data_IF_040516426340
#
_entry.id   IF_040516426340
#
_cell.length_a   1.000
_cell.length_b   1.000
_cell.length_c   1.000
_cell.angle_alpha   90.00
_cell.angle_beta   90.00
_cell.angle_gamma   90.00
#
_symmetry.space_group_name_H-M   'P 1'
#
loop_
_entity.id
_entity.type
_entity.pdbx_description
1 polymer ?
#
# COMPACT_ATOMS: atom_id res chain seq x y z
N UNK A 1 -19.02 18.93 7.38
CA UNK A 1 -18.58 17.87 6.85
C UNK A 1 -17.01 17.78 6.59
N UNK A 2 -16.92 18.84 5.13
CA UNK A 2 -15.83 19.10 5.06
C UNK A 2 -14.69 19.28 6.13
N UNK A 3 -14.98 20.39 7.54
CA UNK A 3 -14.10 20.49 8.24
C UNK A 3 -13.83 19.27 8.74
N UNK A 4 -14.59 18.80 9.09
CA UNK A 4 -14.34 17.12 9.76
C UNK A 4 -13.12 15.85 9.06
N UNK A 5 -13.61 15.66 7.29
CA UNK A 5 -12.62 14.98 6.86
C UNK A 5 -11.47 15.60 6.55
N UNK A 6 -11.28 16.89 6.72
CA UNK A 6 -10.19 17.79 6.67
C UNK A 6 -8.97 17.42 7.86
N UNK A 7 -9.93 17.20 9.14
CA UNK A 7 -9.50 17.05 10.69
C UNK A 7 -8.90 15.40 10.23
N UNK A 8 -9.63 14.74 10.21
CA UNK A 8 -9.37 13.03 9.97
C UNK A 8 -8.44 13.02 9.12
N UNK A 9 -7.98 13.18 7.78
CA UNK A 9 -7.17 13.39 6.89
C UNK A 9 -5.45 14.21 7.50
N UNK A 10 -5.84 14.89 8.68
CA UNK A 10 -4.17 15.88 8.86
C UNK A 10 -3.89 15.39 10.32
N UNK A 11 -4.60 14.42 10.54
CA UNK A 11 -4.52 13.46 12.04
C UNK A 11 -4.29 11.70 11.65
N UNK A 12 -4.33 11.74 10.27
CA UNK A 12 -4.59 10.22 9.93
C UNK A 12 -3.34 9.36 11.10
N UNK A 13 -2.13 9.86 10.61
CA UNK A 13 -1.34 9.20 11.24
C UNK A 13 -1.34 9.04 13.63
N UNK A 14 -1.79 10.22 13.40
CA UNK A 14 -2.23 10.21 14.91
C UNK A 14 -3.19 9.18 15.19
N UNK A 15 -4.06 8.77 14.59
CA UNK A 15 -5.33 8.06 14.65
C UNK A 15 -4.68 6.36 14.18
N UNK A 16 -4.13 6.27 13.47
CA UNK A 16 -3.27 4.83 13.19
C UNK A 16 -2.39 4.43 13.81
N UNK A 17 -1.82 5.40 15.13
CA UNK A 17 -0.76 4.38 16.42
C UNK A 17 -1.73 4.75 17.23
N UNK A 18 -3.20 5.54 17.12
CA UNK A 18 -4.27 4.94 18.59
C UNK A 18 -4.49 3.47 18.06
N UNK A 19 -5.05 3.46 17.17
CA UNK A 19 -5.78 2.04 16.91
C UNK A 19 -4.96 0.93 17.11
N UNK A 20 -3.01 1.02 16.42
CA UNK A 20 -2.39 0.23 16.99
C UNK A 20 -2.25 -0.14 18.58
N UNK A 21 -2.14 0.92 19.04
CA UNK A 21 -2.10 0.99 20.62
C UNK A 21 -3.59 0.02 21.00
N UNK A 22 -4.57 0.47 20.81
CA UNK A 22 -5.48 -0.04 21.50
C UNK A 22 -5.98 -1.32 20.58
N UNK A 23 -5.67 -2.08 19.57
CA UNK A 23 -5.21 -3.34 19.16
C UNK A 23 -4.35 -4.36 19.50
N UNK A 24 -3.37 -3.91 20.25
CA UNK A 24 -2.55 -4.79 20.57
C UNK A 24 -2.83 -5.10 22.44
N UNK A 25 -4.00 -3.80 23.60
CA UNK A 25 -4.05 -4.41 24.32
C UNK A 25 -5.67 -4.56 24.73
N UNK A 26 -6.68 -4.46 23.34
CA UNK A 26 -7.85 -5.33 23.62
C UNK A 26 -8.28 -5.85 21.98
N UNK A 27 -6.96 -6.70 21.77
CA UNK A 27 -7.30 -7.47 20.77
C UNK A 27 -8.99 -8.49 20.49
N UNK A 28 -9.05 -8.92 21.65
CA UNK A 28 -10.51 -9.76 21.49
C UNK A 28 -11.84 -8.80 21.17
N UNK A 29 -11.53 -7.23 21.26
CA UNK A 29 -12.96 -6.77 20.55
C UNK A 29 -12.09 -6.69 18.82
N UNK A 30 -11.64 -6.42 18.50
CA UNK A 30 -11.31 -6.49 17.01
C UNK A 30 -11.30 -8.15 16.18
N UNK A 31 -11.22 -9.23 16.73
CA UNK A 31 -11.14 -10.35 16.20
C UNK A 31 -12.21 -10.85 15.04
N UNK A 32 -13.48 -9.56 15.25
CA UNK A 32 -14.65 -9.72 13.88
C UNK A 32 -14.11 -9.53 12.38
N UNK A 33 -12.74 -8.51 12.61
CA UNK A 33 -11.91 -8.26 11.34
C UNK A 33 -11.47 -9.53 10.62
N UNK A 34 -11.11 -10.56 11.45
CA UNK A 34 -10.77 -11.23 10.82
C UNK A 34 -12.42 -12.70 10.68
N UNK A 35 -12.85 -12.49 10.91
CA UNK A 35 -14.06 -12.91 10.16
C UNK A 35 -14.52 -12.99 8.68
N UNK A 36 -15.68 -14.23 8.74
CA UNK A 36 -16.20 -14.20 7.61
C UNK A 36 -17.39 -13.81 7.59
N UNK A 37 -18.02 -13.35 6.42
CA UNK A 37 -19.03 -12.48 5.86
C UNK A 37 -19.81 -13.38 4.79
N UNK A 38 -20.32 -14.08 4.74
CA UNK A 38 -21.25 -15.38 3.77
C UNK A 38 -19.92 -16.16 2.78
N UNK A 39 -18.94 -16.20 3.49
CA UNK A 39 -17.47 -16.99 2.54
C UNK A 39 -16.69 -15.70 1.81
N UNK A 40 -16.71 -14.51 2.51
CA UNK A 40 -16.23 -13.56 2.43
C UNK A 40 -15.39 -13.06 3.27
N UNK A 41 -13.93 -13.36 3.74
CA UNK A 41 -13.39 -12.54 4.74
C UNK A 41 -13.58 -10.97 4.65
N UNK A 42 -13.80 -10.75 5.76
CA UNK A 42 -14.24 -9.22 6.30
C UNK A 42 -12.98 -8.32 6.01
N UNK A 43 -11.79 -8.39 6.40
CA UNK A 43 -10.82 -7.50 5.61
C UNK A 43 -10.43 -7.48 4.46
N UNK A 44 -10.60 -8.58 3.94
CA UNK A 44 -10.73 -8.45 1.94
C UNK A 44 -11.65 -7.69 1.34
N UNK A 45 -13.08 -7.23 1.89
CA UNK A 45 -13.83 -6.91 1.75
C UNK A 45 -13.74 -5.11 2.01
N UNK A 46 -13.11 -4.92 3.79
CA UNK A 46 -12.71 -3.46 4.11
C UNK A 46 -11.44 -3.31 2.80
N UNK A 47 -10.57 -3.82 2.18
CA UNK A 47 -9.52 -3.18 1.32
C UNK A 47 -9.84 -3.21 0.08
N UNK A 48 -11.11 -4.26 -0.13
CA UNK A 48 -11.45 -3.93 -1.51
C UNK A 48 -12.22 -2.67 -1.55
N UNK A 49 -13.21 -2.52 -0.73
CA UNK A 49 -13.81 -0.92 -0.88
C UNK A 49 -12.33 0.02 -1.06
N UNK A 50 -11.54 -0.17 0.24
CA UNK A 50 -10.26 1.16 -0.14
C UNK A 50 -9.77 1.13 -1.78
N UNK A 51 -9.55 -0.26 -2.22
CA UNK A 51 -8.94 -0.19 -4.02
C UNK A 51 -10.16 0.42 -4.51
N UNK A 52 -11.51 0.30 -4.61
CA UNK A 52 -12.79 0.70 -5.26
C UNK A 52 -12.85 2.29 -5.23
N UNK A 53 -12.57 2.96 -3.79
CA UNK A 53 -12.36 4.24 -3.96
C UNK A 53 -11.12 4.92 -4.40
N UNK A 54 -9.80 4.22 -4.42
CA UNK A 54 -8.80 4.71 -5.00
C UNK A 54 -9.26 4.86 -6.51
N UNK A 55 -9.74 3.80 -7.09
CA UNK A 55 -9.93 3.24 -8.66
C UNK A 55 -10.89 4.88 -9.02
N UNK A 56 -12.08 5.16 -8.10
CA UNK A 56 -12.60 5.95 -8.63
C UNK A 56 -11.99 7.45 -8.20
N UNK A 57 -11.06 7.66 -7.87
CA UNK A 57 -10.06 9.15 -8.02
C UNK A 57 -9.09 9.21 -9.40
N UNK A 58 -9.05 7.63 -9.59
CA UNK A 58 -7.59 7.77 -10.64
C UNK A 58 -8.33 8.03 -12.25
N UNK A 59 -7.75 9.14 -12.73
CA UNK A 59 -8.31 9.58 -14.15
C UNK A 59 -7.45 8.66 -15.00
N UNK A 60 -7.85 8.67 -16.56
CA UNK A 60 -7.64 8.43 -17.62
C UNK A 60 -5.96 9.19 -18.32
N UNK A 61 -5.90 9.67 -17.34
CA UNK A 61 -4.76 10.45 -17.45
C UNK A 61 -3.85 10.80 -16.67
N UNK A 62 -3.88 9.81 -15.64
CA UNK A 62 -2.97 9.57 -14.86
C UNK A 62 -2.50 8.03 -15.89
N UNK A 63 -2.84 7.54 -16.77
CA UNK A 63 -2.36 6.08 -17.05
C UNK A 63 -1.76 7.23 -18.49
N UNK A 64 -2.30 8.00 -19.11
CA UNK A 64 -1.21 9.03 -20.50
C UNK A 64 0.28 9.02 -19.91
N UNK A 65 0.01 9.54 -18.50
CA UNK A 65 1.64 9.79 -17.63
C UNK A 65 2.49 8.73 -18.16
N UNK A 66 1.89 7.42 -18.35
CA UNK A 66 3.13 6.01 -19.15
C UNK A 66 3.94 6.47 -19.97
N UNK A 67 3.20 6.85 -20.97
CA UNK A 67 3.22 6.67 -22.40
C UNK A 67 4.55 8.82 -22.37
N UNK A 68 3.84 9.72 -21.57
CA UNK A 68 4.86 10.99 -21.55
C UNK A 68 5.90 10.27 -20.74
N UNK A 69 6.53 10.02 -20.19
CA UNK A 69 7.69 9.50 -19.33
C UNK A 69 8.21 8.18 -18.72
N UNK A 70 8.00 7.02 -19.67
CA UNK A 70 8.15 5.80 -19.93
C UNK A 70 9.61 5.24 -19.42
N UNK A 71 10.76 5.86 -19.54
CA UNK A 71 11.92 5.51 -19.13
C UNK A 71 11.69 5.93 -17.48
N UNK A 72 10.99 6.90 -17.13
CA UNK A 72 10.88 7.19 -15.56
C UNK A 72 10.04 6.31 -15.01
N UNK A 73 9.14 5.94 -15.74
CA UNK A 73 7.95 5.12 -14.78
C UNK A 73 8.85 3.53 -14.89
N UNK A 74 9.51 3.05 -15.53
CA UNK A 74 10.05 1.86 -15.31
C UNK A 74 11.17 1.90 -14.76
N UNK A 75 11.94 2.73 -14.72
CA UNK A 75 12.76 2.79 -13.18
C UNK A 75 12.13 2.95 -11.95
N UNK A 76 11.16 3.91 -11.65
CA UNK A 76 10.61 3.63 -10.89
C UNK A 76 9.68 2.48 -10.20
N UNK A 77 9.19 1.38 -11.43
CA UNK A 77 8.85 0.11 -10.83
C UNK A 77 10.21 -0.92 -10.95
N UNK A 78 11.12 -0.74 -11.57
CA UNK A 78 12.27 -1.40 -11.36
C UNK A 78 12.49 -1.23 -9.63
N UNK A 79 12.55 -0.27 -9.32
CA UNK A 79 13.10 0.58 -8.30
C UNK A 79 12.01 -0.49 -6.87
N UNK A 80 10.78 -0.33 -7.27
CA UNK A 80 9.70 -0.88 -6.29
C UNK A 80 10.31 -2.64 -6.37
N UNK A 81 9.99 -3.05 -7.34
CA UNK A 81 10.01 -4.55 -7.23
C UNK A 81 11.33 -5.61 -6.79
N UNK A 82 12.19 -4.40 -7.23
CA UNK A 82 13.92 -5.22 -6.91
C UNK A 82 14.59 -4.40 -6.00
N UNK A 83 14.59 -3.10 -5.20
CA UNK A 83 15.05 -2.86 -4.24
C UNK A 83 14.63 -3.20 -2.91
N UNK A 84 12.64 -2.83 -3.30
CA UNK A 84 12.25 -2.60 -1.83
C UNK A 84 11.97 -4.43 -1.16
N UNK A 85 11.17 -5.16 -2.22
CA UNK A 85 11.84 -7.15 -1.91
C UNK A 85 13.25 -7.10 -1.23
N UNK A 86 14.16 -7.09 -2.26
CA UNK A 86 15.43 -6.91 -1.79
C UNK A 86 16.13 -6.48 -0.46
N UNK A 87 15.47 -5.25 -0.21
CA UNK A 87 15.31 -4.87 1.21
C UNK A 87 14.37 -5.91 2.37
N UNK A 88 13.77 -5.70 2.17
CA UNK A 88 12.46 -6.70 3.14
C UNK A 88 13.42 -8.12 3.43
N UNK A 89 13.96 -8.89 2.14
CA UNK A 89 14.23 -9.80 2.72
C UNK A 89 15.68 -9.63 3.42
N UNK A 90 16.96 -9.09 3.04
CA UNK A 90 17.87 -8.56 3.77
C UNK A 90 17.68 -8.19 5.14
N UNK A 91 16.83 -7.19 5.57
CA UNK A 91 16.33 -7.16 6.74
C UNK A 91 16.27 -8.45 7.45
N UNK A 92 15.06 -9.06 7.08
CA UNK A 92 14.80 -10.65 7.80
C UNK A 92 15.86 -11.04 8.10
N UNK A 93 16.60 -11.64 7.45
CA UNK A 93 18.02 -12.43 7.12
C UNK A 93 18.99 -11.68 8.47
N UNK A 94 18.97 -10.02 8.26
CA UNK A 94 19.78 -9.64 9.32
C UNK A 94 19.14 -9.68 11.15
N UNK A 95 17.76 -9.71 11.20
CA UNK A 95 17.36 -9.82 12.19
C UNK A 95 16.89 -11.04 12.15
N UNK A 96 17.18 -12.00 11.97
CA UNK A 96 17.19 -13.24 12.48
C UNK A 96 15.53 -14.02 12.45
N UNK A 97 14.79 -13.33 11.51
CA UNK A 97 13.04 -13.58 11.75
C UNK A 97 12.89 -14.77 11.34
N UNK A 98 11.76 -15.27 11.99
CA UNK A 98 11.34 -16.91 11.16
C UNK A 98 10.89 -16.89 10.52
N UNK A 99 10.28 -18.01 9.67
CA UNK A 99 10.11 -18.53 8.14
C UNK A 99 8.65 -17.30 7.72
N UNK A 100 8.13 -17.51 9.04
CA UNK A 100 6.72 -17.00 8.89
C UNK A 100 6.73 -15.24 8.94
N UNK A 101 7.22 -15.36 9.39
CA UNK A 101 7.76 -13.62 9.55
C UNK A 101 8.81 -13.02 8.83
N UNK A 102 9.30 -13.97 7.92
CA UNK A 102 10.02 -13.72 6.92
C UNK A 102 9.14 -13.29 5.54
N UNK A 103 8.70 -14.52 5.45
CA UNK A 103 7.73 -14.48 4.45
C UNK A 103 6.62 -13.41 4.55
N UNK A 104 6.01 -12.92 5.85
CA UNK A 104 5.27 -11.79 5.82
C UNK A 104 5.97 -10.62 5.32
N UNK A 105 7.24 -10.00 5.68
CA UNK A 105 8.14 -9.15 5.45
C UNK A 105 8.54 -9.03 3.76
N UNK A 106 9.18 -10.15 3.58
CA UNK A 106 9.16 -9.79 1.58
C UNK A 106 7.56 -9.81 1.13
N UNK A 107 6.15 -10.33 1.39
CA UNK A 107 5.03 -10.26 0.75
C UNK A 107 4.89 -8.82 1.10
N UNK A 108 4.89 -8.44 2.33
CA UNK A 108 4.83 -6.69 2.37
C UNK A 108 5.85 -5.78 1.51
N UNK A 109 6.94 -6.20 1.19
CA UNK A 109 8.35 -6.08 0.17
C UNK A 109 7.46 -5.71 -0.91
N UNK A 110 7.06 -6.66 -1.24
CA UNK A 110 6.61 -7.27 -3.03
C UNK A 110 5.00 -6.64 -3.22
N UNK A 111 4.87 -5.70 -2.12
CA UNK A 111 3.26 -5.23 -2.48
C UNK A 111 3.49 -3.77 -3.16
N UNK A 112 2.30 -3.25 -4.19
CA UNK A 112 2.27 -2.13 -4.36
C UNK A 112 2.69 -0.92 -3.95
N UNK A 113 2.73 0.10 -4.40
CA UNK A 113 2.69 1.60 -3.84
C UNK A 113 1.10 1.77 -3.06
N UNK A 114 0.98 2.61 -2.09
CA UNK A 114 -0.32 2.63 -1.75
C UNK A 114 -0.65 4.52 -1.79
N UNK A 115 -1.64 4.67 -1.82
CA UNK A 115 -2.47 5.84 -2.49
C UNK A 115 -1.86 6.79 -1.10
N UNK A 116 -1.53 6.82 -0.07
CA UNK A 116 -0.73 7.50 1.09
C UNK A 116 0.54 8.63 0.58
N UNK A 117 1.26 7.70 -0.66
CA UNK A 117 2.63 7.97 -1.23
C UNK A 117 1.98 9.18 -1.82
N UNK A 118 1.15 9.21 -2.57
CA UNK A 118 0.91 10.66 -3.33
C UNK A 118 0.40 11.68 -2.13
N UNK A 119 -0.19 12.02 -1.19
CA UNK A 119 -0.25 12.78 -0.51
C UNK A 119 1.08 13.45 0.12
N UNK A 120 2.14 12.12 0.54
CA UNK A 120 3.52 12.39 0.92
C UNK A 120 3.99 13.35 0.11
N UNK A 121 3.98 13.07 -0.84
CA UNK A 121 4.80 13.67 -2.64
C UNK A 121 4.52 14.92 -2.45
N UNK A 122 3.29 15.27 -2.56
CA UNK A 122 2.19 16.40 -2.98
C UNK A 122 2.78 17.28 -1.39
N UNK A 123 3.00 16.94 -0.43
CA UNK A 123 3.10 17.98 1.10
C UNK A 123 5.06 18.24 1.02
N UNK A 124 5.63 17.30 -0.02
CA UNK A 124 7.25 16.85 -0.29
C UNK A 124 7.30 17.76 -0.93
N UNK A 125 6.33 18.72 -2.00
CA UNK A 125 6.63 19.51 -3.19
C UNK A 125 7.05 18.12 -4.39
N UNK A 126 7.01 17.37 -4.24
CA UNK A 126 7.61 16.25 -5.18
C UNK A 126 6.85 16.41 -6.56
N UNK A 127 7.00 15.36 -7.37
CA UNK A 127 6.13 15.09 -8.63
C UNK A 127 5.09 13.74 -8.09
N UNK A 128 3.82 15.00 -8.09
CA UNK A 128 2.83 14.28 -7.98
C UNK A 128 1.92 13.44 -8.67
N UNK A 129 2.29 14.27 -10.55
CA UNK A 129 1.88 12.89 -11.45
C UNK A 129 2.73 11.97 -11.39
N UNK A 130 3.81 12.16 -11.48
CA UNK A 130 5.08 10.46 -11.21
C UNK A 130 4.63 9.72 -10.17
N UNK A 131 4.16 10.20 -9.20
CA UNK A 131 3.70 9.47 -7.96
C UNK A 131 2.12 8.84 -8.39
N UNK A 132 1.36 9.14 -8.29
CA UNK A 132 0.44 8.79 -8.76
C UNK A 132 0.26 7.96 -9.98
N UNK A 133 1.05 8.00 -11.11
CA UNK A 133 1.43 7.25 -12.13
C UNK A 133 2.05 6.10 -11.88
N UNK A 134 3.09 6.37 -11.22
CA UNK A 134 3.44 4.88 -10.61
C UNK A 134 2.21 4.26 -9.61
N UNK A 135 1.66 4.13 -8.78
CA UNK A 135 1.07 3.83 -8.12
C UNK A 135 -0.03 2.85 -9.25
N UNK A 136 -0.58 3.72 -9.91
CA UNK A 136 -1.42 3.18 -11.20
C UNK A 136 -0.90 2.11 -11.65
N UNK A 137 0.41 2.25 -12.20
CA UNK A 137 1.52 1.13 -12.60
C UNK A 137 1.48 -0.10 -12.16
N UNK A 138 1.80 0.07 -10.64
CA UNK A 138 2.37 -0.63 -9.83
C UNK A 138 1.31 -1.67 -9.28
N UNK A 139 0.10 -0.91 -9.03
CA UNK A 139 -1.19 -1.74 -8.71
C UNK A 139 -1.44 -2.16 -9.65
N UNK A 140 -1.61 -2.15 -11.28
CA UNK A 140 -1.78 -3.04 -12.19
C UNK A 140 -0.80 -4.07 -12.41
N UNK A 141 0.29 -4.19 -12.08
CA UNK A 141 1.48 -5.03 -12.44
C UNK A 141 0.90 -5.84 -10.84
N UNK A 142 0.64 -5.57 -9.94
CA UNK A 142 1.39 -6.49 -8.94
C UNK A 142 0.70 -7.79 -9.18
N UNK A 143 -0.81 -7.87 -9.55
CA UNK A 143 -1.48 -9.41 -9.67
C UNK A 143 -0.08 -10.62 -10.10
N UNK A 144 0.59 -10.10 -11.04
CA UNK A 144 1.90 -11.01 -11.57
C UNK A 144 3.32 -10.70 -10.39
N UNK A 145 3.29 -9.43 -10.76
CA UNK A 145 4.74 -9.13 -9.71
C UNK A 145 4.58 -9.71 -8.66
N UNK A 146 3.58 -9.75 -7.74
CA UNK A 146 4.03 -9.62 -6.39
C UNK A 146 4.12 -11.07 -5.91
N UNK A 147 2.93 -11.96 -6.62
CA UNK A 147 3.29 -13.57 -6.27
C UNK A 147 5.10 -14.22 -6.93
N UNK A 148 4.84 -13.48 -7.89
CA UNK A 148 6.69 -14.05 -8.75
C UNK A 148 7.42 -13.93 -7.96
N UNK A 149 7.48 -12.75 -7.32
CA UNK A 149 8.46 -12.41 -6.38
C UNK A 149 8.37 -12.91 -4.69
N UNK A 150 6.91 -13.86 -4.40
CA UNK A 150 7.12 -13.78 -2.77
C UNK A 150 6.98 -15.32 -2.91
N UNK A 151 6.38 -15.88 -3.92
CA UNK A 151 6.36 -17.57 -4.22
C UNK A 151 7.47 -17.99 -5.23
#
# INVERSE_FOLDING_TARGET
>A
MKKFFELLSKYFGVMAVVFLLLGLFTSDKWLWVMGNVKGVFVMSLMLGLIMFGMGTTSDYKDFLGIFKRPKDVFLGALAQYTIIPFLAFALAKLFQLDDGLTAGLVLLGTCPGGTTSNVITYMSKGDLVYSVTMTSVSTLFSPIMTPLLTF
#
